data_IF_388327110302
#
_entry.id   IF_388327110302
#
_cell.length_a   1.000
_cell.length_b   1.000
_cell.length_c   1.000
_cell.angle_alpha   90.00
_cell.angle_beta   90.00
_cell.angle_gamma   90.00
#
_symmetry.space_group_name_H-M   'P 1'
#
loop_
_entity.id
_entity.type
_entity.pdbx_description
1 polymer ?
#
# COMPACT_ATOMS: atom_id res chain seq x y z
N UNK A 1 35.26 2.21 39.60
CA UNK A 1 35.08 1.00 38.65
C UNK A 1 33.33 0.46 38.09
N UNK A 2 33.13 0.22 38.71
CA UNK A 2 31.58 -0.17 39.00
C UNK A 2 30.15 0.59 38.42
N UNK A 3 30.52 1.78 38.00
CA UNK A 3 29.92 2.61 37.42
C UNK A 3 30.12 2.13 36.02
N UNK A 4 31.30 2.47 35.51
CA UNK A 4 32.00 2.46 34.03
C UNK A 4 31.03 1.45 33.54
N UNK A 5 31.64 0.17 34.20
CA UNK A 5 31.36 -1.31 33.49
C UNK A 5 29.62 -1.33 34.22
N UNK A 6 28.38 -0.58 34.78
CA UNK A 6 27.26 -0.81 34.81
C UNK A 6 26.93 0.33 33.14
N UNK A 7 27.40 1.04 33.02
CA UNK A 7 27.10 2.26 31.98
C UNK A 7 27.18 1.41 30.80
N UNK A 8 28.37 0.29 30.19
CA UNK A 8 28.83 -0.47 29.30
C UNK A 8 27.82 -1.71 28.99
N UNK A 9 27.47 -2.06 29.93
CA UNK A 9 26.05 -3.09 30.35
C UNK A 9 24.80 -2.56 29.11
N UNK A 10 24.26 -1.69 30.53
CA UNK A 10 22.98 -0.86 30.03
C UNK A 10 23.00 -0.40 28.57
N UNK A 11 24.14 -0.31 27.77
CA UNK A 11 24.78 0.43 26.28
C UNK A 11 24.38 -0.67 25.64
N UNK A 12 24.95 -1.76 25.78
CA UNK A 12 24.68 -3.09 25.20
C UNK A 12 23.38 -3.67 25.26
N UNK A 13 23.01 -3.28 26.37
CA UNK A 13 21.25 -3.70 26.03
C UNK A 13 20.60 -3.26 25.35
N UNK A 14 20.58 -1.82 26.08
CA UNK A 14 19.89 -0.89 24.48
C UNK A 14 20.61 -1.48 23.23
N UNK A 15 21.25 -1.70 22.42
CA UNK A 15 21.44 -1.30 20.95
C UNK A 15 21.21 -2.89 20.76
N UNK A 16 20.90 -4.04 21.82
CA UNK A 16 20.07 -4.75 21.56
C UNK A 16 18.53 -5.35 21.33
N UNK A 17 18.45 -4.63 22.32
CA UNK A 17 16.69 -4.45 22.30
C UNK A 17 16.23 -3.62 20.83
N UNK A 18 17.33 -2.43 20.71
CA UNK A 18 16.61 -1.86 18.77
C UNK A 18 16.91 -2.32 18.16
N UNK A 19 17.94 -3.50 17.72
CA UNK A 19 18.11 -4.50 16.74
C UNK A 19 16.57 -5.17 16.93
N UNK A 20 16.43 -6.11 17.75
CA UNK A 20 15.70 -6.99 18.35
C UNK A 20 14.15 -6.30 17.40
N UNK A 21 13.72 -5.25 18.04
CA UNK A 21 12.83 -4.38 17.25
C UNK A 21 12.68 -4.04 16.21
N UNK A 22 13.85 -3.51 15.10
CA UNK A 22 14.06 -3.44 14.09
C UNK A 22 13.64 -4.37 13.28
N UNK A 23 14.38 -6.05 13.84
CA UNK A 23 14.11 -7.46 13.36
C UNK A 23 12.54 -7.53 13.03
N UNK A 24 11.84 -7.59 14.26
CA UNK A 24 10.67 -7.76 14.99
C UNK A 24 10.24 -6.92 13.72
N UNK A 25 9.98 -5.51 13.25
CA UNK A 25 9.22 -5.04 12.76
C UNK A 25 9.28 -5.86 11.29
N UNK A 26 10.67 -5.85 10.83
CA UNK A 26 10.88 -6.25 9.48
C UNK A 26 10.46 -7.67 9.44
N UNK A 27 10.38 -8.23 10.59
CA UNK A 27 9.56 -9.98 10.17
C UNK A 27 8.02 -9.97 10.21
N UNK A 28 7.07 -8.37 10.92
CA UNK A 28 6.19 -8.17 10.73
C UNK A 28 5.81 -8.02 9.24
N UNK A 29 6.26 -6.95 8.49
CA UNK A 29 6.36 -6.73 7.21
C UNK A 29 6.80 -7.95 6.65
N UNK A 30 7.17 -8.58 6.52
CA UNK A 30 7.42 -9.70 5.67
C UNK A 30 6.51 -10.98 5.60
N UNK A 31 5.78 -10.85 6.85
CA UNK A 31 4.42 -11.90 7.24
C UNK A 31 3.07 -10.83 7.06
N UNK A 32 3.51 -9.91 6.89
CA UNK A 32 1.89 -9.00 6.72
C UNK A 32 1.12 -9.28 5.59
N UNK A 33 2.48 -10.02 4.49
CA UNK A 33 2.11 -9.85 3.03
C UNK A 33 2.05 -11.24 2.42
N UNK A 34 2.46 -12.61 3.81
CA UNK A 34 2.13 -13.89 3.44
C UNK A 34 0.46 -14.26 3.82
N UNK A 35 -0.21 -14.83 3.13
CA UNK A 35 -1.17 -15.09 3.82
C UNK A 35 -1.13 -16.52 4.69
N UNK A 36 -2.19 -16.75 5.38
CA UNK A 36 -1.80 -17.37 6.76
C UNK A 36 -0.80 -16.92 7.22
N UNK A 37 -0.10 -16.26 7.77
CA UNK A 37 0.98 -15.60 8.84
C UNK A 37 0.75 -14.84 9.57
N UNK A 38 -0.68 -15.23 9.86
CA UNK A 38 -1.58 -13.94 10.82
C UNK A 38 -0.78 -13.79 12.37
N UNK A 39 -0.69 -14.94 13.15
CA UNK A 39 -0.39 -14.91 14.50
C UNK A 39 0.89 -14.48 14.43
N UNK A 40 2.26 -14.87 13.25
CA UNK A 40 3.53 -14.52 13.26
C UNK A 40 3.80 -13.31 12.82
N UNK A 41 2.59 -12.32 12.65
CA UNK A 41 3.06 -10.98 11.87
C UNK A 41 2.21 -10.04 13.29
N UNK A 42 1.14 -10.55 13.77
CA UNK A 42 1.02 -9.92 15.10
C UNK A 42 1.67 -10.10 16.50
N UNK A 43 2.50 -11.31 16.81
CA UNK A 43 3.16 -11.51 17.32
C UNK A 43 4.37 -10.53 17.75
N UNK A 44 4.97 -10.75 16.24
CA UNK A 44 6.45 -9.53 15.85
C UNK A 44 5.91 -8.30 16.08
N UNK A 45 5.28 -7.63 15.78
CA UNK A 45 4.52 -6.40 15.72
C UNK A 45 4.07 -6.03 17.11
N UNK A 46 3.45 -7.13 18.35
CA UNK A 46 3.92 -6.59 19.66
C UNK A 46 4.80 -6.71 20.59
N UNK A 47 5.73 -7.62 19.89
CA UNK A 47 7.19 -7.80 20.43
C UNK A 47 7.83 -6.54 20.35
N UNK A 48 7.84 -6.05 19.05
CA UNK A 48 8.86 -4.99 18.45
C UNK A 48 8.41 -3.56 19.37
N UNK A 49 7.19 -3.16 19.40
CA UNK A 49 6.51 -2.33 20.14
C UNK A 49 6.73 -2.06 21.60
N UNK A 50 6.91 -3.42 22.45
CA UNK A 50 7.21 -3.36 23.59
C UNK A 50 8.77 -3.45 23.82
N UNK A 51 9.66 -3.76 22.79
CA UNK A 51 10.96 -3.55 22.82
C UNK A 51 11.52 -2.04 22.58
N UNK A 52 10.36 -1.38 22.03
CA UNK A 52 10.73 0.02 21.45
C UNK A 52 10.06 0.58 22.99
N UNK A 53 9.15 0.38 23.75
CA UNK A 53 8.42 0.64 24.67
C UNK A 53 9.22 0.74 26.01
N UNK A 54 10.09 -0.42 25.98
CA UNK A 54 11.31 -0.93 27.56
C UNK A 54 12.40 0.47 27.12
N UNK A 55 12.93 0.35 25.26
CA UNK A 55 13.78 1.41 25.19
C UNK A 55 13.62 3.17 25.61
N UNK A 56 12.37 3.21 25.60
CA UNK A 56 12.19 5.03 25.61
C UNK A 56 11.85 4.61 27.34
N UNK A 57 11.82 3.94 28.31
CA UNK A 57 11.77 4.22 29.21
C UNK A 57 13.34 3.72 30.06
N UNK A 58 14.08 3.14 29.41
CA UNK A 58 15.32 3.24 29.58
C UNK A 58 16.40 4.11 29.59
N UNK A 59 16.04 5.20 28.81
CA UNK A 59 16.71 6.22 28.24
C UNK A 59 16.01 7.15 27.63
N UNK A 60 14.80 7.90 28.75
CA UNK A 60 13.73 8.57 28.48
C UNK A 60 14.22 10.01 27.80
N UNK A 61 15.31 10.54 28.37
CA UNK A 61 15.55 12.16 28.20
C UNK A 61 16.36 12.07 26.28
N UNK A 62 17.34 10.99 26.14
CA UNK A 62 17.72 10.27 24.77
C UNK A 62 16.61 10.15 23.72
N UNK A 63 15.86 9.34 24.03
CA UNK A 63 14.69 9.07 23.40
C UNK A 63 13.80 10.24 23.13
N UNK A 64 13.50 10.91 24.31
CA UNK A 64 12.39 12.04 24.18
C UNK A 64 13.05 13.14 22.85
N UNK A 65 14.66 13.31 22.84
CA UNK A 65 15.01 14.24 22.38
C UNK A 65 15.34 14.17 20.97
N UNK A 66 15.11 12.58 20.61
CA UNK A 66 15.21 11.92 19.10
C UNK A 66 14.22 11.80 18.43
N UNK A 67 12.93 11.13 19.12
CA UNK A 67 12.18 11.26 18.38
C UNK A 67 11.24 12.43 18.12
N UNK A 68 11.66 13.61 19.12
CA UNK A 68 11.25 15.22 18.31
C UNK A 68 12.00 15.47 17.14
N UNK A 69 13.14 15.33 16.95
CA UNK A 69 13.77 15.07 15.69
C UNK A 69 13.38 14.24 14.23
N UNK A 70 13.00 13.15 14.61
CA UNK A 70 12.52 12.34 13.93
C UNK A 70 10.85 12.52 13.35
N UNK A 71 10.27 13.09 14.59
CA UNK A 71 8.73 14.01 14.30
C UNK A 71 9.24 15.24 13.62
N UNK A 72 9.90 16.42 13.70
CA UNK A 72 10.14 16.94 13.16
C UNK A 72 10.65 17.11 11.33
N UNK A 73 11.22 15.97 11.25
CA UNK A 73 11.58 15.66 9.59
C UNK A 73 10.21 15.27 8.92
N UNK A 74 9.05 14.53 9.33
CA UNK A 74 8.08 14.16 8.86
C UNK A 74 6.97 14.52 9.42
N UNK A 75 6.74 15.77 10.43
CA UNK A 75 5.56 16.58 11.04
C UNK A 75 4.32 16.39 10.35
N UNK A 76 4.14 16.63 9.24
CA UNK A 76 2.73 16.65 8.34
C UNK A 76 2.58 15.76 7.96
N UNK A 77 3.01 14.53 7.67
CA UNK A 77 2.55 13.86 7.58
C UNK A 77 2.40 12.26 8.12
N UNK A 78 2.98 12.65 9.66
CA UNK A 78 3.08 12.06 10.90
C UNK A 78 1.76 12.63 11.63
N UNK A 79 1.46 13.88 11.75
CA UNK A 79 0.74 14.42 12.15
C UNK A 79 -0.66 14.16 11.54
N UNK A 80 -0.98 14.57 10.52
CA UNK A 80 -2.17 13.77 9.36
C UNK A 80 -2.63 12.43 10.07
N UNK A 81 -1.61 11.37 9.86
CA UNK A 81 -1.86 9.90 10.22
C UNK A 81 -2.22 9.59 11.31
N UNK A 82 -1.83 9.93 12.13
CA UNK A 82 -1.86 10.30 14.01
C UNK A 82 -3.25 10.84 14.29
N UNK A 83 -3.57 11.97 13.96
CA UNK A 83 -4.89 12.62 13.98
C UNK A 83 -6.12 11.83 13.34
N UNK A 84 -5.64 11.70 12.39
CA UNK A 84 -6.64 10.17 11.40
C UNK A 84 -6.59 9.40 12.23
N UNK A 85 -5.85 8.52 12.33
CA UNK A 85 -6.12 7.22 13.72
C UNK A 85 -6.62 7.68 14.60
N UNK A 86 -6.93 8.41 15.89
CA UNK A 86 -7.46 8.77 16.58
C UNK A 86 -9.19 9.67 16.01
N UNK A 87 -9.25 9.93 14.37
CA UNK A 87 -10.37 10.50 14.79
C UNK A 87 -11.56 9.24 14.17
N UNK A 88 -10.37 8.46 13.58
CA UNK A 88 -10.81 6.83 12.79
C UNK A 88 -11.57 6.06 14.21
N UNK A 89 -11.02 6.19 15.28
CA UNK A 89 -11.05 5.46 16.28
C UNK A 89 -12.61 6.00 17.09
N UNK A 90 -12.61 7.78 17.38
CA UNK A 90 -13.75 8.61 17.88
C UNK A 90 -15.06 8.33 17.03
N UNK A 91 -14.60 8.12 15.59
CA UNK A 91 -16.10 8.34 14.99
C UNK A 91 -16.30 6.52 14.72
N UNK A 92 -15.72 5.59 14.69
CA UNK A 92 -16.09 4.20 15.01
C UNK A 92 -16.70 4.17 16.45
N UNK A 93 -16.24 4.91 17.31
CA UNK A 93 -17.07 4.27 19.34
C UNK A 93 -18.38 5.42 18.59
N UNK A 94 -18.85 6.08 17.84
CA UNK A 94 -19.96 6.99 17.66
C UNK A 94 -20.99 6.39 15.88
N UNK A 95 -20.53 4.82 15.73
CA UNK A 95 -21.03 4.65 14.08
C UNK A 95 -22.64 5.19 14.07
N UNK A 96 -22.61 4.84 12.62
CA UNK A 96 -24.03 5.29 11.95
C UNK A 96 -25.21 4.14 12.77
N UNK A 97 -24.57 2.46 12.37
CA UNK A 97 -25.26 1.95 12.72
C UNK A 97 -24.76 1.05 14.25
N UNK A 98 -25.26 1.31 15.64
CA UNK A 98 -24.40 1.02 16.58
C UNK A 98 -24.31 -0.43 16.79
N UNK A 99 -25.32 -1.26 16.32
CA UNK A 99 -25.31 -2.67 16.40
C UNK A 99 -24.05 -3.64 15.95
N UNK A 100 -23.85 -3.05 14.97
CA UNK A 100 -22.30 -3.71 14.28
C UNK A 100 -20.94 -2.94 14.83
N UNK A 101 -20.17 -4.03 15.37
CA UNK A 101 -18.90 -3.53 16.31
C UNK A 101 -17.68 -2.50 14.99
N UNK A 102 -18.00 -1.46 14.90
CA UNK A 102 -17.22 -0.55 14.42
C UNK A 102 -15.99 0.01 14.86
N UNK A 103 -15.84 -0.19 16.16
CA UNK A 103 -14.87 0.09 17.00
C UNK A 103 -13.70 -0.65 17.08
N UNK A 104 -14.14 -2.35 17.25
CA UNK A 104 -13.17 -3.18 16.97
C UNK A 104 -12.34 -3.15 15.21
N UNK A 105 -13.60 -3.04 14.45
CA UNK A 105 -13.53 -3.33 13.37
C UNK A 105 -11.67 -1.94 12.90
N UNK A 106 -11.87 -1.16 13.62
CA UNK A 106 -10.99 0.26 13.11
C UNK A 106 -10.13 -0.01 14.25
N UNK A 107 -9.85 -0.65 15.27
CA UNK A 107 -8.80 -1.12 16.35
C UNK A 107 -7.89 -2.45 15.75
N UNK A 108 -8.71 -3.22 15.16
CA UNK A 108 -7.93 -4.34 13.97
C UNK A 108 -6.81 -3.62 12.65
N UNK A 109 -7.58 -2.78 12.23
CA UNK A 109 -6.96 -2.01 10.99
C UNK A 109 -6.18 -0.91 11.63
N UNK A 110 -6.21 0.34 12.30
CA UNK A 110 -5.67 1.21 12.40
C UNK A 110 -4.69 1.30 13.70
N UNK A 111 -5.09 0.35 14.82
CA UNK A 111 -4.65 -0.14 15.77
C UNK A 111 -3.05 -0.33 15.59
N UNK A 112 -2.80 -1.26 14.55
CA UNK A 112 -1.50 -2.36 13.93
C UNK A 112 -0.82 -1.00 13.69
N UNK A 113 -1.23 -0.08 12.45
CA UNK A 113 -0.88 1.02 11.77
C UNK A 113 0.06 1.87 12.93
N UNK A 114 -0.61 2.07 14.14
CA UNK A 114 0.15 3.53 14.94
C UNK A 114 1.12 2.58 15.87
N UNK A 115 0.28 1.39 16.15
CA UNK A 115 1.81 0.67 16.83
C UNK A 115 3.17 0.29 16.21
N UNK A 116 2.85 0.09 14.98
CA UNK A 116 4.04 0.18 13.75
C UNK A 116 4.96 1.25 13.68
N UNK A 117 4.19 2.19 13.31
CA UNK A 117 4.61 3.29 13.59
C UNK A 117 5.42 4.07 14.77
N UNK A 118 4.60 3.67 16.12
CA UNK A 118 5.30 4.12 17.09
C UNK A 118 6.88 3.60 17.28
N UNK A 119 6.31 2.19 17.13
CA UNK A 119 7.99 1.37 17.31
C UNK A 119 9.18 1.86 15.96
N UNK A 120 8.80 2.30 15.05
CA UNK A 120 9.65 3.08 13.93
C UNK A 120 10.22 3.78 14.20
N UNK A 121 9.27 4.91 14.76
CA UNK A 121 9.61 6.00 15.40
C UNK A 121 10.94 6.04 17.15
N UNK A 122 10.49 5.32 17.59
CA UNK A 122 11.64 4.73 18.39
C UNK A 122 13.02 3.89 18.06
N UNK A 123 12.69 3.15 17.38
CA UNK A 123 13.69 2.05 16.59
C UNK A 123 14.66 3.21 15.73
N UNK A 124 14.08 4.07 14.51
CA UNK A 124 14.67 5.09 13.84
C UNK A 124 16.04 5.74 14.92
N UNK A 125 15.50 6.17 15.74
CA UNK A 125 16.47 6.78 16.86
C UNK A 125 17.64 6.06 17.52
N UNK A 126 18.14 5.15 16.90
CA UNK A 126 19.55 4.06 17.27
C UNK A 126 20.41 4.05 16.35
N UNK A 127 21.49 4.35 16.74
CA UNK A 127 22.96 4.00 16.41
C UNK A 127 22.73 3.34 15.26
N UNK A 128 22.42 1.65 15.41
CA UNK A 128 22.01 0.56 14.38
C UNK A 128 20.86 0.54 14.24
N UNK A 129 19.91 1.22 13.77
CA UNK A 129 18.89 1.59 12.60
C UNK A 129 19.48 1.55 11.30
N UNK A 130 19.32 0.30 10.42
CA UNK A 130 19.47 0.38 9.34
C UNK A 130 18.41 0.48 8.07
N UNK A 131 17.98 1.49 7.34
CA UNK A 131 17.08 1.31 6.40
C UNK A 131 16.93 0.39 5.32
N UNK A 132 18.37 -0.68 5.49
CA UNK A 132 18.43 -1.22 4.29
C UNK A 132 17.84 -2.52 4.72
N UNK A 133 17.85 -2.71 6.19
CA UNK A 133 17.00 -3.82 6.72
C UNK A 133 15.54 -3.98 6.32
N UNK A 134 15.10 -2.80 6.06
CA UNK A 134 13.81 -2.30 5.69
C UNK A 134 13.48 -2.63 4.81
N UNK A 135 14.42 -2.30 3.70
CA UNK A 135 14.17 -2.57 2.46
C UNK A 135 14.27 -3.73 1.82
N UNK A 136 15.49 -4.57 2.49
CA UNK A 136 15.21 -5.88 2.48
C UNK A 136 13.72 -6.54 2.67
N UNK A 137 13.52 -6.30 4.19
CA UNK A 137 12.15 -6.87 4.38
C UNK A 137 11.06 -6.70 2.65
N UNK A 138 11.20 -5.55 2.70
CA UNK A 138 9.83 -5.61 1.70
C UNK A 138 10.18 -6.31 0.06
N UNK A 139 11.67 -6.19 0.11
CA UNK A 139 12.00 -7.33 -1.32
C UNK A 139 11.33 -8.81 -0.87
N UNK A 140 11.90 -9.07 0.29
CA UNK A 140 11.77 -10.47 0.66
C UNK A 140 10.18 -10.58 0.53
N UNK A 141 9.27 -10.01 1.45
CA UNK A 141 7.87 -10.28 1.44
C UNK A 141 7.41 -9.97 -0.22
N UNK A 142 8.21 -9.19 -0.90
CA UNK A 142 7.76 -8.97 -2.27
C UNK A 142 7.79 -10.57 -2.90
N UNK A 143 8.92 -10.87 -2.93
CA UNK A 143 9.09 -12.37 -3.51
C UNK A 143 8.45 -13.24 -2.97
N UNK A 144 8.25 -13.32 -1.92
CA UNK A 144 7.13 -14.69 -1.25
C UNK A 144 6.04 -14.56 -1.30
N UNK A 145 5.64 -12.99 -1.35
CA UNK A 145 4.07 -13.18 -2.15
C UNK A 145 4.28 -13.30 -3.91
N UNK A 146 4.95 -13.23 -4.42
CA UNK A 146 4.82 -13.51 -5.89
C UNK A 146 5.16 -15.04 -6.21
N UNK A 147 5.73 -15.50 -4.79
CA UNK A 147 5.93 -17.48 -5.13
C UNK A 147 4.68 -18.18 -5.00
N UNK A 148 3.88 -17.43 -3.70
CA UNK A 148 2.71 -17.96 -3.27
C UNK A 148 1.77 -17.67 -4.42
N UNK A 149 1.50 -16.47 -4.88
CA UNK A 149 0.23 -16.00 -5.99
C UNK A 149 0.59 -16.89 -7.37
N UNK A 150 2.00 -17.41 -7.34
CA UNK A 150 2.32 -17.25 -8.78
C UNK A 150 1.69 -18.85 -8.95
N UNK A 151 0.96 -19.82 -8.36
CA UNK A 151 0.38 -21.37 -8.53
C UNK A 151 -1.02 -20.97 -8.52
N UNK A 152 -1.59 -20.35 -7.72
CA UNK A 152 -2.92 -19.72 -7.66
C UNK A 152 -3.52 -18.65 -9.51
N UNK A 153 -2.66 -18.10 -9.63
CA UNK A 153 -2.89 -17.46 -10.97
C UNK A 153 -2.69 -19.07 -11.90
N UNK A 154 -1.58 -19.20 -12.24
CA UNK A 154 -1.70 -20.04 -13.57
C UNK A 154 -2.49 -21.01 -13.01
N UNK A 155 -3.02 -21.64 -12.03
CA UNK A 155 -4.25 -22.58 -12.32
C UNK A 155 -5.59 -21.85 -12.39
N UNK A 156 -5.79 -20.95 -12.00
CA UNK A 156 -6.97 -20.39 -12.35
C UNK A 156 -7.54 -19.96 -13.86
N UNK A 157 -6.45 -19.93 -14.85
CA UNK A 157 -6.37 -19.90 -16.30
C UNK A 157 -7.08 -21.12 -16.74
N UNK A 158 -6.65 -22.58 -16.41
CA UNK A 158 -7.46 -23.82 -16.41
C UNK A 158 -8.71 -23.87 -15.99
N UNK A 159 -9.67 -23.45 -14.93
CA UNK A 159 -10.45 -23.52 -13.93
C UNK A 159 -11.45 -22.25 -14.63
N UNK A 160 -11.37 -21.21 -15.79
CA UNK A 160 -12.12 -20.24 -15.81
C UNK A 160 -13.47 -20.69 -16.43
N UNK A 161 -13.42 -21.81 -16.57
CA UNK A 161 -14.67 -22.50 -17.64
C UNK A 161 -15.31 -22.93 -16.37
N UNK A 162 -15.49 -23.20 -14.93
CA UNK A 162 -15.74 -24.06 -14.05
C UNK A 162 -16.58 -23.64 -12.79
N UNK A 163 -16.05 -22.68 -12.20
CA UNK A 163 -16.32 -22.96 -10.59
C UNK A 163 -15.46 -21.54 -9.82
N UNK A 164 -16.86 -20.61 -9.59
CA UNK A 164 -16.54 -19.70 -8.25
C UNK A 164 -16.05 -18.63 -8.50
N UNK A 165 -16.25 -17.51 -9.56
CA UNK A 165 -15.90 -15.78 -9.96
C UNK A 165 -15.24 -15.14 -9.18
N UNK A 166 -16.05 -15.18 -7.48
CA UNK A 166 -15.59 -15.00 -6.34
C UNK A 166 -14.27 -14.56 -6.26
N UNK A 167 -14.07 -16.03 -5.96
CA UNK A 167 -12.77 -16.73 -5.07
C UNK A 167 -11.52 -15.87 -6.36
N UNK A 168 -11.67 -16.10 -7.40
CA UNK A 168 -10.85 -15.68 -8.28
C UNK A 168 -10.17 -14.39 -8.54
N UNK A 169 -11.19 -13.73 -8.17
CA UNK A 169 -11.44 -11.68 -8.00
C UNK A 169 -11.01 -11.38 -7.30
N UNK A 170 -10.88 -12.40 -6.13
CA UNK A 170 -10.13 -11.81 -4.45
C UNK A 170 -8.69 -12.03 -4.83
N UNK A 171 -8.63 -13.19 -5.35
CA UNK A 171 -6.70 -13.55 -5.56
C UNK A 171 -6.50 -12.61 -6.41
N UNK A 172 -6.79 -12.80 -7.41
CA UNK A 172 -5.77 -11.52 -8.38
C UNK A 172 -5.87 -10.05 -7.84
N UNK A 173 -6.83 -9.37 -6.93
CA UNK A 173 -6.91 -8.28 -6.53
C UNK A 173 -6.05 -8.18 -5.49
N UNK A 174 -5.90 -9.10 -4.77
CA UNK A 174 -4.97 -9.02 -3.80
C UNK A 174 -3.39 -9.49 -4.57
N UNK A 175 -3.25 -9.79 -5.54
CA UNK A 175 -1.67 -10.04 -5.75
C UNK A 175 -1.18 -8.58 -6.62
N UNK A 176 -1.91 -7.80 -7.75
CA UNK A 176 -2.45 -6.57 -8.09
C UNK A 176 -1.67 -5.66 -7.12
N UNK A 177 -2.32 -5.48 -5.42
CA UNK A 177 -1.99 -4.67 -4.60
C UNK A 177 -0.32 -5.10 -4.05
N UNK A 178 0.08 -5.66 -3.91
CA UNK A 178 1.17 -6.02 -3.73
C UNK A 178 1.96 -5.84 -4.84
N UNK A 179 1.95 -5.40 -6.11
CA UNK A 179 3.01 -5.48 -6.94
C UNK A 179 2.68 -3.78 -7.28
N UNK A 180 1.89 -2.98 -7.34
CA UNK A 180 1.36 -1.30 -7.49
C UNK A 180 1.85 -1.15 -6.01
N UNK A 181 3.11 -1.37 -4.98
CA UNK A 181 3.37 -1.35 -3.98
C UNK A 181 4.80 -1.44 -3.91
N UNK A 182 5.06 -2.90 -4.61
CA UNK A 182 6.52 -2.82 -4.10
C UNK A 182 7.31 -3.26 -5.23
N UNK A 183 6.67 -3.12 -6.53
CA UNK A 183 7.25 -3.21 -8.18
C UNK A 183 8.07 -1.93 -7.89
N UNK A 184 7.93 -0.51 -7.49
CA UNK A 184 9.14 0.50 -7.49
C UNK A 184 10.35 0.10 -6.41
N UNK A 185 10.33 -0.83 -5.36
CA UNK A 185 11.31 -1.08 -5.23
C UNK A 185 12.25 -2.19 -5.27
N UNK A 186 11.29 -3.49 -6.14
CA UNK A 186 11.94 -3.73 -7.20
C UNK A 186 13.02 -3.51 -7.90
N UNK A 187 12.60 -2.44 -8.80
CA UNK A 187 13.21 -1.22 -9.58
C UNK A 187 14.65 -0.94 -9.23
N UNK A 188 14.12 -0.38 -7.85
CA UNK A 188 15.33 0.48 -7.29
C UNK A 188 16.00 -0.61 -7.13
N UNK A 189 16.12 -1.65 -6.64
CA UNK A 189 17.09 -2.63 -6.26
C UNK A 189 18.08 -2.93 -7.47
N UNK A 190 17.56 -3.35 -8.70
CA UNK A 190 18.28 -3.58 -9.88
C UNK A 190 19.44 -2.14 -10.12
N UNK A 191 19.32 -1.24 -9.47
CA UNK A 191 20.11 0.25 -9.53
C UNK A 191 20.92 0.50 -8.22
N UNK A 192 20.17 0.15 -6.72
CA UNK A 192 21.09 -0.24 -5.60
C UNK A 192 22.14 -1.10 -5.57
N UNK A 193 21.95 -2.51 -5.92
CA UNK A 193 22.71 -3.17 -5.39
C UNK A 193 23.98 -2.79 -6.32
N UNK A 194 25.16 -3.47 -5.98
CA UNK A 194 26.28 -3.58 -6.14
C UNK A 194 26.87 -4.76 -6.83
N UNK A 195 26.30 -5.98 -6.67
CA UNK A 195 26.23 -7.37 -6.56
C UNK A 195 25.75 -7.72 -7.76
N UNK A 196 26.17 -8.13 -8.88
CA UNK A 196 25.37 -8.47 -10.34
C UNK A 196 23.76 -10.08 -9.95
N UNK A 197 24.44 -10.77 -9.19
CA UNK A 197 23.01 -11.44 -8.79
C UNK A 197 21.93 -11.10 -8.17
N UNK A 198 22.43 -10.35 -7.17
CA UNK A 198 21.02 -9.58 -6.60
C UNK A 198 20.30 -8.06 -7.35
N UNK A 199 21.10 -7.77 -8.51
CA UNK A 199 20.40 -7.04 -9.52
C UNK A 199 19.65 -8.12 -10.60
N UNK A 200 19.99 -9.36 -11.07
CA UNK A 200 19.34 -10.23 -12.01
C UNK A 200 18.18 -10.54 -11.20
N UNK A 201 18.60 -10.90 -9.42
CA UNK A 201 17.43 -11.60 -8.82
C UNK A 201 16.03 -10.12 -8.33
N UNK A 202 16.51 -8.98 -8.60
CA UNK A 202 15.31 -8.04 -8.80
C UNK A 202 15.10 -7.55 -9.77
N UNK A 203 15.70 -7.94 -10.76
CA UNK A 203 15.24 -7.84 -12.58
C UNK A 203 14.34 -9.16 -13.04
N UNK A 204 14.25 -9.98 -12.62
CA UNK A 204 13.47 -11.25 -12.62
C UNK A 204 12.23 -11.40 -11.64
N UNK A 205 12.11 -10.65 -10.64
CA UNK A 205 11.46 -10.23 -9.95
C UNK A 205 10.19 -9.11 -10.48
N UNK A 206 11.24 -8.18 -10.81
CA UNK A 206 10.44 -7.21 -11.90
C UNK A 206 9.34 -7.69 -12.88
N UNK A 207 10.09 -9.05 -13.85
CA UNK A 207 9.82 -9.31 -14.88
C UNK A 207 8.58 -10.54 -14.61
N UNK A 208 8.83 -11.46 -13.73
CA UNK A 208 8.04 -11.94 -12.76
C UNK A 208 6.47 -11.01 -12.21
N UNK A 209 6.67 -10.30 -11.59
CA UNK A 209 5.74 -9.16 -11.11
C UNK A 209 4.60 -8.56 -12.18
N UNK A 210 5.06 -8.47 -12.97
CA UNK A 210 4.46 -7.64 -14.45
C UNK A 210 3.84 -8.47 -15.04
N UNK A 211 4.73 -9.87 -15.06
CA UNK A 211 3.96 -11.10 -16.01
C UNK A 211 2.73 -11.43 -15.24
N UNK A 212 2.63 -11.92 -13.50
CA UNK A 212 1.87 -12.05 -12.95
C UNK A 212 0.67 -11.41 -12.89
N UNK A 213 0.99 -10.12 -12.83
CA UNK A 213 -0.32 -9.37 -12.52
C UNK A 213 -0.90 -8.55 -13.93
N UNK A 214 -0.61 -9.12 -14.66
CA UNK A 214 -0.75 -8.67 -16.01
C UNK A 214 -2.09 -10.35 -16.33
N UNK A 215 -1.41 -11.28 -15.75
CA UNK A 215 -2.51 -12.48 -15.85
C UNK A 215 -3.61 -12.03 -14.78
N UNK A 216 -3.38 -11.26 -13.66
CA UNK A 216 -4.38 -10.83 -12.87
C UNK A 216 -5.96 -10.40 -13.43
N UNK A 217 -5.23 -9.86 -14.27
CA UNK A 217 -6.56 -9.03 -15.57
C UNK A 217 -6.88 -7.52 -14.97
N UNK A 218 -6.18 -7.24 -13.71
CA UNK A 218 -6.79 -6.51 -12.96
C UNK A 218 -6.58 -4.51 -13.89
N UNK A 219 -6.93 -3.95 -14.18
CA UNK A 219 -6.67 -3.10 -15.35
C UNK A 219 -5.97 -2.02 -14.53
N UNK A 220 -6.81 -1.63 -13.55
CA UNK A 220 -6.00 -0.10 -12.23
C UNK A 220 -4.77 0.05 -12.72
N UNK A 221 -4.22 -1.98 -12.12
CA UNK A 221 -2.95 -1.99 -11.59
C UNK A 221 -2.26 -2.05 -13.28
N UNK A 222 -2.18 -2.24 -14.22
CA UNK A 222 -2.02 -2.35 -15.66
C UNK A 222 -1.68 -0.97 -15.68
N UNK A 223 -2.72 0.02 -15.30
CA UNK A 223 -2.23 1.26 -15.01
C UNK A 223 -0.86 2.16 -14.15
N UNK A 224 -1.39 1.85 -13.23
CA UNK A 224 -0.36 2.12 -11.84
C UNK A 224 1.14 1.47 -12.48
N UNK A 225 1.52 0.24 -12.90
CA UNK A 225 2.43 -0.10 -13.17
C UNK A 225 3.26 0.58 -14.40
N UNK A 226 2.24 1.02 -15.46
CA UNK A 226 2.62 1.76 -16.62
C UNK A 226 3.29 3.20 -15.95
N UNK A 227 2.55 3.77 -14.87
CA UNK A 227 3.11 4.63 -14.03
C UNK A 227 3.83 5.03 -13.16
N UNK A 228 3.90 3.64 -13.11
CA UNK A 228 5.26 3.01 -11.87
C UNK A 228 6.50 3.47 -12.97
N UNK A 229 6.73 2.71 -13.97
CA UNK A 229 7.91 2.88 -14.92
C UNK A 229 8.04 4.13 -15.45
N UNK A 230 7.51 5.22 -16.32
CA UNK A 230 7.10 6.16 -16.60
C UNK A 230 7.57 7.15 -15.35
N UNK A 231 7.28 7.11 -14.32
CA UNK A 231 7.77 8.02 -12.88
C UNK A 231 9.16 7.40 -12.46
N UNK A 232 9.44 6.46 -12.55
CA UNK A 232 10.95 5.66 -12.53
C UNK A 232 11.84 5.86 -13.38
N UNK A 233 11.19 6.28 -14.39
CA UNK A 233 12.66 7.08 -15.54
C UNK A 233 12.38 8.19 -15.42
N UNK A 234 11.28 8.77 -15.46
CA UNK A 234 12.08 10.21 -14.59
C UNK A 234 12.86 10.82 -13.87
N UNK A 235 12.74 9.98 -12.24
CA UNK A 235 12.89 9.91 -11.54
C UNK A 235 15.11 9.82 -11.70
N UNK A 236 15.09 8.39 -12.66
CA UNK A 236 16.35 8.41 -13.01
C UNK A 236 17.22 9.28 -14.02
N UNK A 237 16.01 10.17 -14.60
CA UNK A 237 16.81 10.82 -15.76
C UNK A 237 17.38 12.11 -15.13
N UNK A 238 16.49 12.24 -14.30
CA UNK A 238 17.02 13.71 -12.89
C UNK A 238 18.19 13.32 -12.02
N UNK A 239 18.21 12.10 -12.05
CA UNK A 239 19.15 11.46 -11.32
C UNK A 239 20.83 12.41 -11.64
N UNK A 240 21.20 12.66 -13.52
CA UNK A 240 22.11 13.22 -13.53
C UNK A 240 23.24 12.54 -14.08
N UNK A 241 24.68 12.89 -14.51
CA UNK A 241 26.04 11.86 -14.85
C UNK A 241 26.22 10.53 -14.98
N UNK A 242 25.67 9.82 -14.24
CA UNK A 242 25.79 8.33 -14.82
C UNK A 242 24.22 8.02 -14.99
N UNK A 243 23.58 9.02 -15.52
CA UNK A 243 22.28 8.42 -16.15
C UNK A 243 22.34 7.89 -17.64
N UNK A 244 22.67 8.09 -18.48
CA UNK A 244 22.74 7.61 -19.90
C UNK A 244 22.81 6.19 -19.75
N UNK A 245 23.37 5.38 -18.82
CA UNK A 245 23.92 3.95 -18.69
C UNK A 245 22.65 3.61 -17.28
N UNK A 246 22.62 4.06 -17.12
CA UNK A 246 21.16 3.85 -15.96
C UNK A 246 20.12 3.55 -16.94
N UNK A 247 19.48 4.79 -17.12
CA UNK A 247 18.44 4.86 -19.10
C UNK A 247 18.46 3.68 -19.54
N UNK A 248 19.62 3.38 -20.01
CA UNK A 248 19.53 2.24 -20.66
C UNK A 248 19.57 1.03 -20.27
N UNK A 249 19.84 0.48 -19.05
CA UNK A 249 19.33 -0.52 -18.43
C UNK A 249 18.11 -0.44 -18.22
N UNK A 250 17.61 0.33 -17.65
CA UNK A 250 16.21 0.77 -17.42
C UNK A 250 15.28 0.33 -18.68
N UNK A 251 15.51 0.96 -19.94
CA UNK A 251 14.97 0.96 -20.87
C UNK A 251 14.87 -0.92 -21.69
N UNK A 252 15.93 -1.67 -21.46
CA UNK A 252 16.25 -2.93 -21.11
C UNK A 252 15.02 -3.57 -21.06
N UNK A 253 15.41 -3.33 -19.17
CA UNK A 253 14.14 -3.85 -18.27
C UNK A 253 12.46 -3.89 -18.45
N UNK A 254 12.53 -2.47 -19.53
CA UNK A 254 11.27 -1.61 -19.69
C UNK A 254 10.96 -2.64 -20.89
N UNK A 255 11.80 -3.17 -21.77
CA UNK A 255 11.18 -3.29 -22.94
C UNK A 255 10.98 -4.74 -22.85
N UNK A 256 11.95 -5.92 -22.00
CA UNK A 256 11.43 -6.93 -21.63
C UNK A 256 9.99 -7.12 -20.56
N UNK A 257 10.03 -6.38 -20.16
CA UNK A 257 8.68 -6.45 -19.40
C UNK A 257 7.21 -5.98 -20.31
N UNK A 258 7.23 -5.16 -21.17
CA UNK A 258 6.32 -5.23 -21.98
C UNK A 258 6.26 -6.23 -22.80
N UNK A 259 7.23 -7.03 -23.41
CA UNK A 259 7.53 -7.97 -24.18
C UNK A 259 6.64 -9.30 -23.18
N UNK A 260 7.61 -9.19 -22.23
CA UNK A 260 6.45 -10.30 -21.25
C UNK A 260 4.75 -10.02 -21.07
N UNK A 261 4.89 -8.74 -20.86
CA UNK A 261 3.33 -8.12 -20.42
C UNK A 261 2.78 -8.79 -21.84
N UNK A 262 3.61 -8.29 -22.91
CA UNK A 262 2.60 -8.73 -24.14
C UNK A 262 2.42 -10.35 -24.27
N UNK A 263 3.39 -11.24 -23.82
CA UNK A 263 3.11 -12.87 -24.13
C UNK A 263 1.94 -13.06 -23.23
N UNK A 264 1.81 -12.44 -21.96
CA UNK A 264 1.19 -13.28 -20.74
C UNK A 264 -0.32 -12.75 -21.37
N UNK A 265 -0.23 -11.22 -21.96
CA UNK A 265 -1.98 -10.66 -22.70
C UNK A 265 -2.68 -11.72 -23.59
N UNK A 266 -1.40 -12.46 -24.62
CA UNK A 266 -1.85 -13.00 -26.06
C UNK A 266 -1.90 -14.84 -25.27
N UNK A 267 -1.39 -15.21 -24.78
CA UNK A 267 -1.52 -16.45 -23.72
C UNK A 267 -2.68 -16.46 -22.91
N UNK A 268 -3.33 -15.50 -22.58
CA UNK A 268 -4.69 -15.84 -21.45
C UNK A 268 -5.54 -14.98 -22.33
N UNK A 269 -6.95 -15.67 -22.18
CA UNK A 269 -8.01 -15.62 -22.74
C UNK A 269 -8.78 -14.32 -22.27
N UNK A 270 -8.14 -14.46 -20.61
CA UNK A 270 -9.15 -13.38 -19.82
C UNK A 270 -8.01 -11.96 -19.70
N UNK A 271 -6.71 -12.15 -19.90
CA UNK A 271 -6.06 -11.11 -19.74
C UNK A 271 -6.34 -10.27 -21.13
N UNK A 272 -6.02 -11.02 -22.20
CA UNK A 272 -6.93 -10.36 -23.81
C UNK A 272 -8.39 -9.85 -24.00
N UNK A 273 -9.32 -10.54 -23.11
CA UNK A 273 -10.50 -9.89 -22.87
C UNK A 273 -10.44 -8.12 -22.28
N UNK A 274 -9.67 -8.39 -20.68
CA UNK A 274 -9.58 -7.30 -20.13
C UNK A 274 -8.43 -6.46 -21.40
N UNK A 275 -7.67 -6.89 -22.07
CA UNK A 275 -7.50 -5.81 -22.59
C UNK A 275 -8.05 -4.54 -23.46
N UNK A 276 -8.83 -5.83 -24.26
CA UNK A 276 -9.92 -5.25 -24.97
C UNK A 276 -11.19 -4.51 -24.73
N UNK A 277 -11.32 -4.44 -23.35
CA UNK A 277 -11.82 -3.98 -22.42
C UNK A 277 -11.54 -2.32 -22.66
N UNK A 278 -10.62 -1.80 -22.31
CA UNK A 278 -9.98 -0.29 -22.06
C UNK A 278 -10.32 0.24 -23.31
N UNK A 279 -10.72 -0.56 -24.15
CA UNK A 279 -10.92 0.38 -26.12
C UNK A 279 -10.23 0.71 -26.40
N UNK A 280 -8.93 0.43 -26.45
CA UNK A 280 -7.70 0.71 -27.23
C UNK A 280 -7.28 -0.06 -28.65
N UNK A 281 -8.28 -1.32 -28.72
CA UNK A 281 -8.03 -2.30 -30.18
C UNK A 281 -9.75 -2.64 -30.48
N UNK A 282 -10.73 -1.00 -30.36
CA UNK A 282 -11.85 -2.02 -31.03
C UNK A 282 -12.06 -2.52 -32.46
N UNK A 283 -10.99 -2.26 -32.56
CA UNK A 283 -11.21 -2.58 -34.62
C UNK A 283 -10.41 -4.17 -35.07
N UNK A 284 -10.15 -4.92 -33.53
CA UNK A 284 -9.41 -6.58 -33.85
C UNK A 284 -11.13 -7.23 -34.03
N UNK A 285 -10.81 -8.57 -34.94
CA UNK A 285 -12.20 -9.25 -34.99
C UNK A 285 -11.88 -10.25 -34.10
N UNK A 286 -12.35 -10.19 -33.03
CA UNK A 286 -12.45 -11.10 -32.17
C UNK A 286 -13.07 -12.82 -32.37
N UNK A 287 -13.48 -12.64 -33.36
CA UNK A 287 -13.98 -13.76 -34.06
C UNK A 287 -15.14 -14.67 -33.66
N UNK A 288 -15.89 -13.78 -32.42
CA UNK A 288 -17.17 -14.51 -31.31
C UNK A 288 -17.96 -13.31 -30.60
N UNK A 289 -19.11 -13.15 -31.50
CA UNK A 289 -20.05 -12.12 -31.12
C UNK A 289 -20.30 -12.19 -29.67
N UNK A 290 -20.83 -13.21 -29.23
CA UNK A 290 -20.98 -13.06 -27.91
C UNK A 290 -19.73 -12.31 -26.96
N UNK A 291 -18.31 -12.45 -26.88
CA UNK A 291 -17.22 -11.61 -26.60
C UNK A 291 -17.41 -10.29 -26.61
N UNK A 292 -18.09 -9.79 -28.04
CA UNK A 292 -17.98 -8.46 -27.97
C UNK A 292 -19.75 -7.88 -27.82
N UNK A 293 -20.68 -8.15 -27.70
CA UNK A 293 -21.69 -7.80 -26.63
C UNK A 293 -21.14 -7.71 -25.41
N UNK A 294 -20.54 -8.95 -24.99
CA UNK A 294 -20.19 -8.51 -23.70
C UNK A 294 -19.17 -7.15 -23.42
N UNK A 295 -17.67 -6.78 -24.41
CA UNK A 295 -17.51 -6.03 -24.09
C UNK A 295 -17.98 -4.59 -24.32
N UNK A 296 -18.89 -4.55 -25.14
CA UNK A 296 -19.91 -3.37 -25.62
C UNK A 296 -20.23 -2.92 -24.12
N UNK A 297 -21.23 -3.84 -23.42
CA UNK A 297 -22.22 -4.09 -22.68
C UNK A 297 -21.81 -3.36 -21.10
N UNK A 298 -20.15 -3.72 -20.90
CA UNK A 298 -19.35 -3.47 -19.67
C UNK A 298 -18.87 -2.40 -19.04
N UNK A 299 -18.35 -1.17 -20.33
CA UNK A 299 -18.28 -0.11 -20.10
C UNK A 299 -16.83 0.35 -19.62
N UNK A 300 -16.23 1.20 -19.85
CA UNK A 300 -14.74 1.83 -19.18
C UNK A 300 -14.62 1.91 -17.90
N UNK A 301 -15.67 2.46 -17.17
CA UNK A 301 -16.02 2.40 -15.68
C UNK A 301 -16.50 0.96 -14.98
N UNK A 302 -16.80 0.09 -15.44
CA UNK A 302 -17.20 -1.47 -14.89
C UNK A 302 -18.51 -0.94 -13.78
N UNK A 303 -19.17 0.18 -13.94
CA UNK A 303 -20.64 0.36 -13.37
C UNK A 303 -20.26 2.10 -11.84
N UNK A 304 -18.89 1.50 -11.82
CA UNK A 304 -18.46 2.67 -10.79
C UNK A 304 -18.43 4.08 -10.97
N UNK A 305 -19.16 4.72 -12.18
CA UNK A 305 -19.83 5.65 -12.45
C UNK A 305 -21.15 5.71 -11.87
N UNK A 306 -21.56 4.76 -12.04
CA UNK A 306 -23.11 4.83 -11.51
C UNK A 306 -23.43 4.80 -10.26
N UNK A 307 -21.95 4.28 -9.53
CA UNK A 307 -21.94 3.88 -7.47
C UNK A 307 -22.04 5.19 -7.30
N UNK A 308 -20.64 5.97 -7.89
CA UNK A 308 -20.81 7.70 -7.58
C UNK A 308 -21.96 8.75 -7.61
N UNK A 309 -22.49 8.17 -9.11
CA UNK A 309 -23.50 9.18 -9.40
C UNK A 309 -24.66 8.96 -8.13
N UNK A 310 -25.18 7.78 -8.15
CA UNK A 310 -26.20 7.26 -6.97
C UNK A 310 -26.00 7.49 -5.64
N UNK A 311 -24.93 7.39 -5.16
CA UNK A 311 -24.66 6.76 -3.25
C UNK A 311 -23.74 8.13 -2.95
N UNK A 312 -23.14 8.57 -3.50
CA UNK A 312 -21.96 10.17 -2.98
C UNK A 312 -23.25 11.39 -2.42
N UNK A 313 -24.29 11.44 -3.54
CA UNK A 313 -25.27 12.73 -3.84
C UNK A 313 -26.26 12.23 -1.84
N UNK A 314 -26.72 10.55 -2.03
CA UNK A 314 -26.90 10.47 -0.76
C UNK A 314 -26.27 10.60 0.92
N UNK A 315 -25.00 10.47 0.77
CA UNK A 315 -23.84 10.84 1.79
C UNK A 315 -23.86 12.46 2.13
N UNK A 316 -23.49 13.08 1.05
CA UNK A 316 -23.76 14.52 1.13
C UNK A 316 -24.72 15.21 1.40
N UNK A 317 -26.10 14.40 1.42
CA UNK A 317 -27.19 15.24 1.57
C UNK A 317 -27.58 14.73 3.25
N UNK A 318 -26.49 13.76 3.56
CA UNK A 318 -27.16 13.89 5.43
C UNK A 318 -26.15 14.50 5.95
N UNK A 319 -26.36 14.91 7.54
CA UNK A 319 -25.44 14.96 8.36
C UNK A 319 -23.98 14.25 8.42
N UNK A 320 -24.22 12.96 8.06
CA UNK A 320 -22.89 12.04 8.78
C UNK A 320 -22.03 12.54 7.21
N UNK A 321 -21.93 13.59 6.46
CA UNK A 321 -21.21 14.04 5.27
C UNK A 321 -20.23 14.47 6.04
N UNK A 322 -20.17 15.31 6.79
CA UNK A 322 -19.02 15.70 7.89
C UNK A 322 -18.12 14.71 8.57
N UNK A 323 -18.79 13.84 9.40
CA UNK A 323 -18.38 12.91 9.87
C UNK A 323 -17.70 11.73 9.97
N UNK A 324 -18.91 10.74 9.00
CA UNK A 324 -18.44 9.64 8.89
C UNK A 324 -19.30 9.29 9.17
N UNK A 325 -19.67 7.66 8.65
CA UNK A 325 -20.66 6.84 9.41
C UNK A 325 -20.36 5.95 10.46
N UNK A 326 -18.79 5.49 10.81
CA UNK A 326 -17.90 5.09 11.21
C UNK A 326 -17.32 3.61 10.37
N UNK A 327 -16.66 2.91 11.25
CA UNK A 327 -15.44 2.60 10.06
C UNK A 327 -16.12 0.76 10.19
N UNK A 328 -16.36 0.08 9.02
CA UNK A 328 -16.80 -1.34 8.76
C UNK A 328 -17.72 -0.61 7.55
N UNK A 329 -17.68 -2.27 6.58
CA UNK A 329 -18.70 -2.73 5.53
C UNK A 329 -20.02 -2.73 5.87
N UNK A 330 -20.33 -3.11 7.02
CA UNK A 330 -21.51 -3.17 7.57
C UNK A 330 -22.46 -1.75 8.19
N UNK A 331 -21.90 -0.44 8.71
CA UNK A 331 -21.75 0.79 8.34
C UNK A 331 -22.46 1.36 7.10
N UNK A 332 -21.72 1.05 5.98
CA UNK A 332 -21.77 1.43 4.53
C UNK A 332 -23.43 0.80 4.50
N UNK A 333 -23.29 -0.39 4.09
CA UNK A 333 -24.45 -1.26 3.99
C UNK A 333 -25.72 -0.99 4.72
N UNK A 334 -25.74 -0.49 6.20
CA UNK A 334 -26.96 -0.15 6.92
C UNK A 334 -27.38 1.33 6.44
N UNK A 335 -26.67 2.25 6.40
CA UNK A 335 -27.10 3.57 5.72
C UNK A 335 -27.83 3.28 4.36
N UNK A 336 -26.72 2.16 3.26
CA UNK A 336 -27.97 2.57 1.87
C UNK A 336 -29.09 2.07 2.23
N UNK A 337 -29.03 0.89 3.11
CA UNK A 337 -30.56 -0.10 3.48
C UNK A 337 -31.70 0.88 3.93
N UNK A 338 -31.31 2.07 4.83
CA UNK A 338 -31.90 3.17 4.95
C UNK A 338 -32.71 4.04 4.05
N UNK A 339 -31.37 4.18 3.27
CA UNK A 339 -31.58 5.31 1.88
C UNK A 339 -32.58 4.62 1.08
N UNK A 340 -32.51 3.20 0.59
CA UNK A 340 -33.42 2.80 0.01
C UNK A 340 -34.47 2.31 0.41
N UNK A 341 -35.08 2.03 1.91
CA UNK A 341 -36.18 1.90 2.48
C UNK A 341 -37.24 3.65 2.55
N UNK A 342 -36.12 4.62 2.38
CA UNK A 342 -36.86 6.28 2.31
C UNK A 342 -37.23 6.46 0.53
N UNK A 343 -37.05 5.16 -0.24
CA UNK A 343 -37.39 5.29 -1.75
C UNK A 343 -35.99 5.71 -2.41
N UNK A 344 -35.03 5.98 -2.07
CA UNK A 344 -33.83 6.33 -2.99
C UNK A 344 -33.28 5.10 -3.82
N UNK A 345 -33.18 5.26 -5.10
CA UNK A 345 -32.54 3.96 -6.08
C UNK A 345 -31.43 3.84 -5.85
N UNK A 346 -31.20 2.52 -5.59
CA UNK A 346 -29.90 2.05 -5.05
C UNK A 346 -29.08 1.18 -6.27
N UNK A 347 -28.80 1.08 -7.35
CA UNK A 347 -27.92 0.06 -8.33
C UNK A 347 -27.42 -1.01 -7.42
N UNK A 348 -27.39 -2.15 -7.96
CA UNK A 348 -26.40 -2.79 -7.79
C UNK A 348 -26.69 -3.69 -5.96
N UNK A 349 -27.35 -3.73 -6.00
CA UNK A 349 -28.09 -4.32 -4.76
C UNK A 349 -27.82 -6.13 -4.89
N UNK A 350 -27.74 -6.40 -3.70
CA UNK A 350 -27.09 -8.06 -4.04
C UNK A 350 -28.19 -8.23 -2.14
N UNK A 351 -28.70 -9.19 -2.93
CA UNK A 351 -29.45 -10.20 -1.59
C UNK A 351 -28.30 -11.31 -0.79
N UNK A 352 -28.11 -11.31 0.19
CA UNK A 352 -27.16 -12.55 1.08
C UNK A 352 -28.59 -13.71 0.99
N UNK A 353 -27.83 -15.22 1.30
CA UNK A 353 -28.72 -15.78 1.47
C UNK A 353 -29.61 -15.64 3.04
N UNK A 354 -29.68 -15.12 3.78
CA UNK A 354 -30.39 -15.10 4.40
C UNK A 354 -31.67 -13.72 4.68
N UNK A 355 -31.56 -13.00 3.27
CA UNK A 355 -32.49 -12.16 2.86
C UNK A 355 -31.48 -10.61 3.06
N UNK A 356 -30.51 -10.40 3.24
CA UNK A 356 -29.99 -9.60 4.29
C UNK A 356 -29.76 -8.51 2.55
N UNK A 357 -30.26 -7.38 2.17
CA UNK A 357 -29.89 -6.59 1.12
C UNK A 357 -28.02 -5.93 1.51
N UNK A 358 -27.17 -6.06 0.50
CA UNK A 358 -25.95 -5.02 0.74
C UNK A 358 -25.69 -4.65 -0.69
N UNK A 359 -24.48 -3.78 -0.77
CA UNK A 359 -23.76 -3.55 -2.30
C UNK A 359 -22.46 -3.84 -1.86
N UNK A 360 -21.61 -4.00 -3.24
CA UNK A 360 -20.14 -3.64 -3.32
C UNK A 360 -20.27 -2.34 -3.37
N UNK A 361 -18.57 -2.43 -2.17
CA UNK A 361 -18.26 -1.57 -1.96
C UNK A 361 -16.92 -1.28 -2.84
N UNK A 362 -16.98 -1.01 -4.12
CA UNK A 362 -15.99 -0.48 -5.37
C UNK A 362 -15.66 0.69 -5.48
N UNK A 363 -15.89 1.58 -4.80
CA UNK A 363 -15.56 2.70 -4.67
C UNK A 363 -13.82 3.09 -4.31
N UNK A 364 -13.65 4.24 -5.42
CA UNK A 364 -11.90 4.40 -5.69
C UNK A 364 -12.13 4.97 -4.31
N UNK A 365 -10.53 4.52 -3.79
CA UNK A 365 -9.89 4.67 -1.88
C UNK A 365 -10.56 5.70 -1.55
N UNK A 366 -10.08 6.46 -1.66
CA UNK A 366 -10.45 8.11 -0.97
C UNK A 366 -11.97 8.32 -1.09
N UNK A 367 -12.75 8.33 -1.38
CA UNK A 367 -14.01 7.82 -1.65
C UNK A 367 -14.95 6.99 -0.81
N UNK A 368 -14.10 5.57 -0.43
CA UNK A 368 -14.78 4.68 -0.30
C UNK A 368 -14.35 4.94 1.37
N UNK A 369 -13.48 5.80 1.74
CA UNK A 369 -12.75 6.53 2.86
C UNK A 369 -13.72 7.64 3.66
N UNK A 370 -14.31 8.48 2.44
CA UNK A 370 -15.08 9.35 2.73
C UNK A 370 -16.79 8.66 3.53
N UNK A 371 -16.91 7.84 2.98
CA UNK A 371 -18.57 7.27 3.71
C UNK A 371 -18.00 6.82 5.12
N UNK A 372 -16.87 6.01 5.33
CA UNK A 372 -16.30 5.87 6.59
C UNK A 372 -16.11 7.08 8.03
N UNK A 373 -14.96 8.07 7.68
CA UNK A 373 -14.82 9.16 7.86
C UNK A 373 -15.43 10.37 7.63
N UNK A 374 -16.00 10.85 6.83
CA UNK A 374 -16.68 12.24 6.32
C UNK A 374 -15.56 13.49 5.92
N UNK A 375 -15.75 14.38 5.60
CA UNK A 375 -14.73 14.83 4.96
C UNK A 375 -13.93 15.78 6.10
N UNK A 376 -13.90 15.79 7.36
CA UNK A 376 -12.51 15.64 8.68
C UNK A 376 -11.66 14.65 8.39
N UNK A 377 -11.88 13.04 8.07
CA UNK A 377 -11.15 12.22 8.05
C UNK A 377 -10.55 11.81 6.97
N UNK A 378 -11.12 12.78 6.12
CA UNK A 378 -10.71 12.38 4.30
C UNK A 378 -9.75 13.31 4.35
N UNK A 379 -10.17 14.41 4.88
CA UNK A 379 -9.28 15.63 4.62
C UNK A 379 -7.91 15.39 5.34
N UNK A 380 -7.31 14.20 6.57
CA UNK A 380 -6.59 14.16 7.17
C UNK A 380 -5.75 13.15 6.54
N UNK A 381 -6.49 12.11 5.61
CA UNK A 381 -6.47 11.19 4.91
C UNK A 381 -5.48 11.54 3.96
N UNK A 382 -6.02 12.33 2.97
CA UNK A 382 -5.52 13.25 2.22
C UNK A 382 -4.30 13.82 2.07
N UNK A 383 -4.44 14.68 3.32
CA UNK A 383 -2.93 15.84 4.03
C UNK A 383 -1.62 15.20 4.39
N UNK A 384 -2.10 13.72 4.91
CA UNK A 384 -1.30 12.07 5.33
C UNK A 384 -0.52 11.79 3.57
N UNK A 385 -1.56 11.65 3.16
CA UNK A 385 -0.66 11.35 1.58
C UNK A 385 -0.09 12.46 0.90
N UNK A 386 -0.61 13.51 0.63
CA UNK A 386 -0.29 14.34 -0.40
C UNK A 386 0.95 15.06 0.39
N UNK A 387 0.93 15.04 1.84
CA UNK A 387 2.73 15.30 2.63
C UNK A 387 3.69 14.63 2.50
N UNK A 388 3.05 13.44 2.37
CA UNK A 388 4.26 11.92 2.22
C UNK A 388 4.84 12.14 1.05
N UNK A 389 3.85 12.14 -0.32
CA UNK A 389 4.66 12.17 -1.06
C UNK A 389 5.66 13.28 -1.34
N UNK A 390 5.18 14.71 -0.93
CA UNK A 390 6.23 15.92 -0.93
C UNK A 390 7.15 15.89 -0.37
N UNK A 391 7.18 15.01 0.62
CA UNK A 391 8.16 14.91 1.80
C UNK A 391 9.08 13.52 1.00
N UNK A 392 8.71 12.61 0.40
CA UNK A 392 9.81 11.73 0.03
C UNK A 392 10.07 12.45 -1.33
N UNK A 393 9.34 12.98 -2.11
CA UNK A 393 9.93 13.56 -3.58
C UNK A 393 11.35 15.10 -3.59
N UNK A 394 11.05 15.64 -2.51
CA UNK A 394 11.59 16.69 -1.81
C UNK A 394 12.81 16.28 -1.56
N UNK A 395 12.91 14.77 -0.34
CA UNK A 395 14.41 14.27 0.11
C UNK A 395 14.60 13.60 -1.22
N UNK A 396 14.60 13.04 -2.28
CA UNK A 396 14.86 12.31 -3.24
C UNK A 396 15.49 13.49 -4.49
N UNK A 397 14.75 14.77 -4.45
CA UNK A 397 15.71 15.62 -4.94
C UNK A 397 16.69 16.03 -4.38
N UNK A 398 16.82 16.35 -3.01
CA UNK A 398 18.02 16.34 -2.38
C UNK A 398 19.42 15.40 -1.97
N UNK A 399 19.26 14.34 -1.65
CA UNK A 399 19.75 13.20 -1.56
C UNK A 399 20.22 12.11 -2.56
N UNK A 400 19.14 12.31 -3.71
CA UNK A 400 19.46 11.43 -4.69
C UNK A 400 19.21 10.02 -4.58
N UNK A 401 18.83 9.70 -3.39
CA UNK A 401 18.78 8.25 -2.95
C UNK A 401 17.67 7.65 -3.89
N UNK A 402 17.83 6.18 -4.55
CA UNK A 402 16.79 6.00 -5.23
C UNK A 402 15.30 5.26 -3.96
N UNK A 403 15.63 5.43 -3.26
CA UNK A 403 14.93 4.68 -2.07
C UNK A 403 13.67 5.56 -1.81
N UNK A 404 14.04 6.89 -1.45
CA UNK A 404 12.81 8.21 -1.55
C UNK A 404 11.99 8.07 -2.80
N UNK A 405 12.69 7.66 -3.67
CA UNK A 405 12.18 7.70 -5.30
C UNK A 405 10.96 6.54 -5.42
N UNK A 406 11.27 5.36 -4.35
CA UNK A 406 10.78 3.97 -4.53
C UNK A 406 9.20 4.47 -3.62
N UNK A 407 9.33 4.90 -2.76
CA UNK A 407 8.40 5.38 -1.53
C UNK A 407 7.59 6.28 -2.61
N UNK A 408 7.91 7.37 -3.26
CA UNK A 408 7.35 8.29 -3.59
C UNK A 408 6.39 7.73 -4.60
N UNK A 409 7.23 7.07 -5.59
CA UNK A 409 6.40 6.05 -6.77
C UNK A 409 5.39 4.99 -6.30
N UNK A 410 5.65 4.25 -4.77
CA UNK A 410 4.73 3.20 -4.79
C UNK A 410 3.63 4.19 -3.81
N UNK A 411 3.90 5.01 -3.34
CA UNK A 411 2.31 5.61 -2.82
C UNK A 411 1.47 6.40 -4.22
N UNK A 412 2.02 7.37 -4.97
CA UNK A 412 1.57 7.93 -6.05
C UNK A 412 0.82 6.59 -7.10
N UNK A 413 2.02 5.21 -7.44
CA UNK A 413 1.00 4.75 -8.00
C UNK A 413 -0.01 3.79 -7.61
N UNK A 414 0.03 3.22 -6.33
CA UNK A 414 -0.86 2.73 -5.27
C UNK A 414 -1.89 3.50 -5.36
N UNK A 415 -2.14 4.78 -3.71
CA UNK A 415 -2.84 5.59 -3.77
C UNK A 415 -3.31 6.64 -4.69
N UNK A 416 -2.36 7.31 -5.52
CA UNK A 416 -2.89 8.29 -6.57
C UNK A 416 -3.73 7.47 -7.84
N UNK A 417 -3.10 6.71 -8.43
CA UNK A 417 -3.38 6.16 -9.88
C UNK A 417 -3.91 5.01 -9.58
N UNK A 418 -4.25 3.81 -8.99
CA UNK A 418 -5.25 2.78 -8.84
C UNK A 418 -5.91 3.18 -7.71
N UNK A 419 -5.60 3.70 -6.55
CA UNK A 419 -6.92 4.17 -5.65
C UNK A 419 -7.28 5.53 -5.93
N UNK A 420 -7.64 6.16 -7.44
CA UNK A 420 -8.56 6.92 -8.00
C UNK A 420 -9.84 6.53 -8.25
N UNK A 421 -8.83 5.19 -9.15
CA UNK A 421 -9.84 4.49 -10.27
C UNK A 421 -10.70 2.65 -9.68
N UNK A 422 -9.71 2.40 -8.46
CA UNK A 422 -10.56 1.58 -7.63
C UNK A 422 -10.32 1.44 -6.32
N UNK A 423 -11.38 0.40 -5.72
CA UNK A 423 -11.38 0.18 -4.54
C UNK A 423 -10.03 -0.66 -4.21
N UNK A 424 -9.41 -0.09 -2.87
CA UNK A 424 -7.99 -1.00 -2.58
C UNK A 424 -8.19 -1.66 -1.35
N UNK A 425 -7.84 -3.03 -1.55
CA UNK A 425 -8.52 -4.10 -0.61
C UNK A 425 -7.32 -3.72 0.90
N UNK A 426 -6.08 -3.66 0.55
CA UNK A 426 -4.65 -2.95 1.43
C UNK A 426 -5.08 -1.99 1.53
N UNK A 427 -5.26 -1.80 2.94
CA UNK A 427 -5.60 -0.30 3.46
C UNK A 427 -4.60 0.70 3.95
N UNK A 428 -4.86 1.49 4.34
CA UNK A 428 -3.99 2.99 5.48
C UNK A 428 -2.57 2.35 6.02
N UNK A 429 -2.80 0.90 6.31
CA UNK A 429 -1.59 0.64 7.34
C UNK A 429 -0.46 0.28 5.90
N UNK A 430 -0.63 1.00 5.02
CA UNK A 430 0.75 0.65 3.81
C UNK A 430 0.82 2.53 3.67
N UNK A 431 0.11 3.40 4.23
CA UNK A 431 1.36 4.68 4.47
C UNK A 431 1.79 4.62 5.37
N UNK A 432 1.24 4.19 6.67
CA UNK A 432 2.11 3.73 7.74
C UNK A 432 3.57 2.99 7.71
N UNK A 433 3.64 2.54 6.90
CA UNK A 433 5.02 1.43 6.53
C UNK A 433 6.05 2.55 5.91
N UNK A 434 5.01 3.17 4.52
CA UNK A 434 5.93 4.35 3.72
C UNK A 434 6.39 5.29 5.12
N UNK A 435 5.44 5.97 5.78
CA UNK A 435 5.83 7.19 6.63
C UNK A 435 7.10 6.42 7.42
N UNK A 436 6.80 5.35 7.79
CA UNK A 436 8.09 4.28 8.98
C UNK A 436 9.16 4.72 8.36
N UNK A 437 9.65 4.07 6.90
CA UNK A 437 10.28 3.78 6.09
C UNK A 437 10.93 5.18 5.67
N UNK A 438 10.06 6.25 5.48
CA UNK A 438 10.99 7.59 5.19
C UNK A 438 11.45 7.85 5.83
N UNK A 439 10.96 8.04 7.48
CA UNK A 439 11.60 8.36 9.00
C UNK A 439 12.89 7.95 9.14
N UNK A 440 13.54 6.20 8.73
CA UNK A 440 14.55 5.41 8.95
C UNK A 440 15.35 6.40 7.85
N UNK A 441 15.13 6.14 6.85
CA UNK A 441 15.85 7.37 5.62
C UNK A 441 16.36 8.17 5.49
N UNK A 442 15.41 9.29 6.26
CA UNK A 442 15.77 10.67 6.68
C UNK A 442 16.62 10.81 8.04
N UNK A 443 16.55 10.02 8.77
CA UNK A 443 16.65 10.57 9.97
C UNK A 443 18.27 9.64 9.59
N UNK A 444 18.81 9.07 8.78
CA UNK A 444 20.47 8.41 8.12
C UNK A 444 20.76 9.65 7.13
N UNK A 445 20.05 10.41 6.57
CA UNK A 445 20.92 11.26 5.61
C UNK A 445 21.09 12.38 6.26
N UNK A 446 20.44 13.03 7.34
CA UNK A 446 20.64 13.72 7.81
C UNK A 446 22.29 13.76 8.69
N UNK A 447 22.65 12.50 9.32
CA UNK A 447 23.30 12.42 10.14
C UNK A 447 24.87 11.73 9.17
N UNK A 448 24.36 11.97 8.16
CA UNK A 448 26.03 12.23 7.51
C UNK A 448 26.24 13.37 6.69
N UNK A 449 25.01 13.95 6.07
CA UNK A 449 25.13 15.21 6.02
C UNK A 449 25.55 16.57 7.03
N UNK A 450 25.37 16.43 8.00
CA UNK A 450 25.79 17.22 9.44
C UNK A 450 27.21 16.67 9.86
N UNK A 451 27.93 15.83 9.21
CA UNK A 451 29.34 15.94 9.23
C UNK A 451 30.42 16.58 8.80
N UNK A 452 30.18 17.31 7.25
CA UNK A 452 30.66 17.82 6.18
C UNK A 452 30.87 19.53 6.94
N UNK A 453 30.35 20.27 7.54
CA UNK A 453 29.88 21.39 8.11
C UNK A 453 30.32 21.42 9.53
N UNK A 454 31.11 21.01 10.33
CA UNK A 454 31.69 21.90 11.18
C UNK A 454 33.45 21.23 11.81
#
# INVERSE_FOLDING_TARGET
>A
MGALNLREKMTKLQNRLQNAALYLVCVFMACEHVPRMTAAKNISLYLALVCAIWLYFTDRARFAARVGVNFSLSRAPAFCLIAFTFYAFLISAFPYAPQFDSLGNAAGEFGRGFAFLLAVYIVANGDQAEPRAFFYAILTAFALVSVYYAAPLFSEFERLGSAGEFDARVVRRAYADYVDRFLPFALAGVFIFSRLWARVSCAALCLAAVGLDVLSGVRGSWGAMLACFIMFGFCLYIFGGEAKRKFKLFAVIFAVCVAGASAAVLSSPTAMYKFFQIGLVSDINLGNESMRERIAGAGFSSGRDLILKERLPLLFASPRAITGLGYGKEQYDAFLRDEADKGAHISMMQTRPNGERYWFNDEPFFIGHYYYYGAVGTALLLGGFISLLAYAFRHFLRSRELLFAAIFISLACYFGVRGLFEAINLRILYMFYMLGFFVLLAARTEVKGGGVER
#
